data_IF_947827224363
#
_entry.id   IF_947827224363
#
_cell.length_a   1.000
_cell.length_b   1.000
_cell.length_c   1.000
_cell.angle_alpha   90.00
_cell.angle_beta   90.00
_cell.angle_gamma   90.00
#
_symmetry.space_group_name_H-M   'P 1'
#
loop_
_entity.id
_entity.type
_entity.pdbx_description
1 polymer ?
#
# COMPACT_ATOMS: atom_id res chain seq x y z
N UNK A 1 -13.92 -67.90 -15.34
CA UNK A 1 -13.10 -69.19 -15.34
C UNK A 1 -12.32 -68.76 -14.04
N UNK A 2 -12.15 -69.23 -12.60
CA UNK A 2 -11.01 -69.17 -11.60
C UNK A 2 -10.14 -67.61 -11.93
N UNK A 3 -9.94 -67.44 -10.68
CA UNK A 3 -9.52 -67.64 -9.31
C UNK A 3 -10.22 -66.98 -7.71
N UNK A 4 -10.27 -67.18 -7.34
CA UNK A 4 -10.14 -66.72 -5.96
C UNK A 4 -9.13 -67.06 -4.85
N UNK A 5 -9.15 -66.21 -3.80
CA UNK A 5 -7.99 -66.43 -2.86
C UNK A 5 -7.20 -64.72 -2.81
N UNK A 6 -6.86 -64.38 -1.34
CA UNK A 6 -7.31 -64.63 0.14
C UNK A 6 -6.20 -63.71 0.88
N UNK A 7 -6.99 -62.94 2.08
CA UNK A 7 -6.20 -62.49 3.14
C UNK A 7 -4.55 -62.34 3.75
N UNK A 8 -4.25 -61.41 3.96
CA UNK A 8 -3.73 -61.49 4.99
C UNK A 8 -3.65 -60.03 6.07
N UNK A 9 -4.14 -60.15 7.05
CA UNK A 9 -4.05 -59.10 8.20
C UNK A 9 -2.52 -59.12 8.84
N UNK A 10 -2.13 -57.93 8.66
CA UNK A 10 -0.81 -57.57 10.09
C UNK A 10 -1.09 -56.77 11.05
N UNK A 11 -1.20 -57.90 12.30
CA UNK A 11 -1.44 -56.58 13.53
C UNK A 11 -0.15 -56.27 13.99
N UNK A 12 0.42 -55.76 14.12
CA UNK A 12 1.82 -54.90 15.11
C UNK A 12 1.17 -54.46 16.08
N UNK A 13 1.38 -54.82 17.37
CA UNK A 13 1.92 -54.77 18.29
C UNK A 13 3.29 -54.82 18.55
N UNK A 14 3.33 -53.48 19.34
CA UNK A 14 4.70 -52.90 20.04
C UNK A 14 4.20 -52.12 21.03
N UNK A 15 4.40 -52.79 22.36
CA UNK A 15 5.77 -52.80 23.20
C UNK A 15 4.99 -51.28 24.23
N UNK A 16 4.37 -51.14 25.25
CA UNK A 16 4.53 -50.32 26.55
C UNK A 16 6.30 -50.27 26.80
N UNK A 17 6.43 -49.14 26.32
CA UNK A 17 7.83 -48.86 27.16
C UNK A 17 7.51 -47.64 28.51
N UNK A 18 7.20 -47.84 29.35
CA UNK A 18 7.27 -46.98 30.90
C UNK A 18 8.71 -46.65 31.08
N UNK A 19 8.97 -45.79 30.88
CA UNK A 19 10.38 -45.12 31.46
C UNK A 19 9.83 -43.59 32.69
N UNK A 20 10.05 -43.57 33.51
CA UNK A 20 9.49 -42.30 34.37
C UNK A 20 10.37 -41.66 34.27
N UNK A 21 9.79 -40.39 35.15
CA UNK A 21 10.55 -39.25 35.85
C UNK A 21 11.24 -38.41 34.92
N UNK A 22 10.51 -37.00 34.90
CA UNK A 22 10.75 -35.33 35.87
C UNK A 22 10.54 -34.39 34.49
N UNK A 23 9.72 -33.47 34.56
CA UNK A 23 9.63 -32.25 35.02
C UNK A 23 9.98 -31.53 33.38
N UNK A 24 8.86 -30.96 32.68
CA UNK A 24 8.52 -30.06 31.31
C UNK A 24 7.48 -29.19 31.68
N UNK A 25 6.98 -28.23 32.32
CA UNK A 25 5.76 -27.40 31.38
C UNK A 25 6.50 -26.12 31.88
N UNK A 26 7.09 -25.52 30.24
CA UNK A 26 7.71 -24.14 30.25
C UNK A 26 6.42 -24.02 29.02
N UNK A 27 5.20 -23.12 29.53
CA UNK A 27 4.78 -22.53 28.81
C UNK A 27 5.16 -21.81 27.56
N UNK A 28 5.44 -22.25 25.99
CA UNK A 28 5.04 -21.67 25.52
C UNK A 28 4.27 -21.31 25.10
N UNK A 29 3.89 -19.93 25.17
CA UNK A 29 3.02 -18.97 24.35
C UNK A 29 3.21 -18.76 23.23
N UNK A 30 2.21 -19.60 22.04
CA UNK A 30 2.65 -19.38 20.97
C UNK A 30 2.02 -17.69 20.33
N UNK A 31 2.57 -16.51 20.13
CA UNK A 31 2.42 -15.62 20.31
C UNK A 31 2.59 -15.53 18.41
N UNK A 32 1.46 -15.24 17.75
CA UNK A 32 1.47 -14.79 16.05
C UNK A 32 2.00 -13.73 15.75
N UNK A 33 3.28 -13.32 15.48
CA UNK A 33 3.73 -12.38 14.84
C UNK A 33 2.76 -12.44 13.46
N UNK A 34 1.81 -11.29 13.49
CA UNK A 34 1.24 -11.12 11.74
C UNK A 34 2.97 -10.73 11.86
N UNK A 35 3.50 -11.11 10.12
CA UNK A 35 4.24 -10.63 9.49
C UNK A 35 4.01 -9.47 8.30
N UNK A 36 3.98 -8.26 9.02
CA UNK A 36 3.55 -7.33 8.08
C UNK A 36 4.73 -6.85 7.49
N UNK A 37 4.68 -7.66 5.96
CA UNK A 37 5.48 -7.56 5.25
C UNK A 37 5.84 -6.23 4.39
N UNK A 38 6.97 -5.39 5.51
CA UNK A 38 7.47 -4.25 4.89
C UNK A 38 8.18 -4.18 3.76
N UNK A 39 7.89 -3.82 2.46
CA UNK A 39 8.39 -3.54 1.40
C UNK A 39 8.82 -2.23 1.55
N UNK A 40 9.39 -2.20 2.57
CA UNK A 40 10.67 -1.05 2.51
C UNK A 40 12.24 -0.60 1.41
N UNK A 41 11.15 -0.66 0.27
CA UNK A 41 12.43 -0.36 -0.90
C UNK A 41 12.70 1.55 0.15
N UNK A 42 14.20 1.59 0.10
CA UNK A 42 14.67 2.80 0.86
C UNK A 42 14.48 3.48 -0.16
N UNK A 43 13.35 4.28 -0.45
CA UNK A 43 13.20 5.15 -1.30
C UNK A 43 12.73 6.53 -0.74
N UNK A 44 13.78 7.28 -0.43
CA UNK A 44 13.79 8.41 0.51
C UNK A 44 13.01 9.72 -0.17
N UNK A 45 13.14 9.14 -1.74
CA UNK A 45 12.30 10.73 -2.45
C UNK A 45 10.58 11.05 -2.26
N UNK A 46 10.49 9.52 -1.25
CA UNK A 46 8.73 9.60 -0.79
C UNK A 46 8.17 9.33 0.19
N UNK A 47 7.64 10.49 1.08
CA UNK A 47 7.00 10.08 2.29
C UNK A 47 5.46 9.12 1.95
N UNK A 48 5.51 8.03 2.53
CA UNK A 48 4.48 7.26 2.59
C UNK A 48 3.13 7.75 3.45
N UNK A 49 1.76 8.08 2.46
CA UNK A 49 0.67 8.68 3.50
C UNK A 49 0.42 7.51 4.19
N UNK A 50 -0.52 7.67 5.42
CA UNK A 50 -1.05 6.94 6.67
C UNK A 50 -2.45 6.22 5.78
N UNK A 51 -2.57 5.02 6.32
CA UNK A 51 -3.51 4.39 6.05
C UNK A 51 -4.89 5.24 6.68
N UNK A 52 -4.77 5.64 7.72
CA UNK A 52 -6.29 6.52 8.00
C UNK A 52 -6.40 7.48 6.82
N UNK A 53 -5.71 8.29 6.49
CA UNK A 53 -5.88 9.10 5.46
C UNK A 53 -6.52 8.40 4.31
N UNK A 54 -5.84 7.13 3.70
CA UNK A 54 -6.50 6.67 2.58
C UNK A 54 -7.62 6.37 2.56
N UNK A 55 -8.12 5.71 4.10
CA UNK A 55 -9.24 5.25 4.07
C UNK A 55 -9.95 6.23 4.38
N UNK A 56 -9.65 7.56 4.58
CA UNK A 56 -10.74 8.44 4.80
C UNK A 56 -11.02 9.04 3.27
N UNK A 57 -9.98 8.66 2.51
CA UNK A 57 -10.55 9.19 0.75
C UNK A 57 -11.36 8.24 0.08
N UNK A 58 -11.13 6.61 0.98
CA UNK A 58 -12.00 5.48 0.22
C UNK A 58 -13.26 5.66 0.87
N UNK A 59 -13.69 6.08 1.64
CA UNK A 59 -15.05 6.36 2.54
C UNK A 59 -15.43 7.50 1.34
N UNK A 60 -14.97 8.40 1.27
CA UNK A 60 -15.62 9.79 0.31
C UNK A 60 -15.47 9.27 -1.09
N UNK A 61 -14.72 8.57 -1.56
CA UNK A 61 -15.16 7.63 -3.27
C UNK A 61 -16.38 7.04 -3.30
N UNK A 62 -16.50 5.87 -1.72
CA UNK A 62 -17.77 5.45 -1.89
C UNK A 62 -19.19 6.27 -2.15
N UNK A 63 -18.78 7.38 -1.08
CA UNK A 63 -20.25 8.46 -0.72
C UNK A 63 -20.44 9.27 -2.24
N UNK A 64 -19.40 9.66 -3.17
CA UNK A 64 -19.21 10.55 -4.35
C UNK A 64 -18.81 9.53 -5.37
N UNK A 65 -18.61 7.97 -6.05
CA UNK A 65 -18.53 7.58 -6.55
C UNK A 65 -18.06 7.87 -8.26
N UNK A 66 -16.54 8.85 -8.27
CA UNK A 66 -16.03 9.44 -9.88
C UNK A 66 -16.17 8.00 -10.75
N UNK A 67 -16.75 9.37 -11.83
CA UNK A 67 -16.90 8.40 -12.90
C UNK A 67 -15.57 8.37 -14.06
N UNK A 68 -14.37 8.87 -13.53
CA UNK A 68 -12.86 9.14 -14.10
C UNK A 68 -12.36 8.66 -12.74
N UNK A 69 -11.20 7.84 -12.88
CA UNK A 69 -9.96 7.39 -12.30
C UNK A 69 -9.27 8.78 -12.02
N UNK A 70 -8.72 10.02 -12.81
CA UNK A 70 -8.39 11.00 -12.16
C UNK A 70 -9.26 11.81 -11.19
N UNK A 71 -10.23 11.55 -11.32
CA UNK A 71 -11.01 12.47 -10.53
C UNK A 71 -11.11 11.87 -8.59
N UNK A 72 -10.14 10.96 -8.61
CA UNK A 72 -9.56 10.12 -7.26
C UNK A 72 -8.43 11.21 -6.72
N UNK A 73 -7.69 11.03 -7.89
CA UNK A 73 -6.51 12.03 -7.71
C UNK A 73 -6.78 13.67 -6.96
N UNK A 74 -7.74 13.93 -7.96
CA UNK A 74 -8.34 15.26 -7.92
C UNK A 74 -9.01 15.25 -6.55
N UNK A 75 -9.55 14.75 -6.19
CA UNK A 75 -10.60 14.39 -4.74
C UNK A 75 -9.38 14.53 -3.55
N UNK A 76 -8.42 14.01 -3.40
CA UNK A 76 -6.98 13.88 -3.00
C UNK A 76 -6.44 15.16 -3.02
N UNK A 77 -6.07 15.40 -3.88
CA UNK A 77 -5.36 16.61 -4.15
C UNK A 77 -5.91 17.62 -5.19
N UNK A 78 -6.79 19.16 -4.85
CA UNK A 78 -8.22 19.37 -6.00
C UNK A 78 -6.67 20.55 -6.28
N UNK A 79 -7.02 20.63 -7.22
CA UNK A 79 -6.41 21.28 -8.51
C UNK A 79 -6.49 23.59 -7.75
N UNK A 80 -5.35 24.30 -7.52
CA UNK A 80 -6.18 25.27 -7.13
C UNK A 80 -6.22 26.39 -7.85
N UNK A 81 -7.12 25.95 -7.99
CA UNK A 81 -8.51 27.25 -9.25
C UNK A 81 -7.89 28.60 -9.06
N UNK A 82 -7.17 29.61 -8.21
CA UNK A 82 -6.81 30.41 -7.17
C UNK A 82 -5.43 30.62 -7.88
N UNK A 83 -4.89 29.67 -8.20
CA UNK A 83 -3.15 29.96 -8.72
C UNK A 83 -2.87 31.14 -9.56
N UNK A 84 -1.94 32.12 -9.55
CA UNK A 84 -1.04 33.03 -10.34
C UNK A 84 -0.23 32.45 -10.73
N UNK A 85 0.08 33.25 -12.46
CA UNK A 85 1.38 33.22 -12.67
C UNK A 85 1.75 31.90 -13.96
N UNK A 86 2.65 31.39 -13.90
CA UNK A 86 2.93 29.99 -14.48
C UNK A 86 2.05 28.51 -13.99
N UNK A 87 1.58 28.59 -12.88
CA UNK A 87 0.84 27.18 -12.59
C UNK A 87 0.54 26.18 -13.17
N UNK A 88 1.15 24.62 -13.30
CA UNK A 88 0.65 23.57 -13.87
C UNK A 88 0.31 22.59 -12.59
N UNK A 89 -0.71 21.60 -13.34
CA UNK A 89 -1.49 20.21 -12.34
C UNK A 89 -1.30 19.11 -13.76
N UNK A 90 -0.94 18.58 -13.43
CA UNK A 90 -0.57 17.53 -14.59
C UNK A 90 -0.89 16.21 -13.82
N UNK A 91 -1.81 15.42 -14.55
CA UNK A 91 -2.28 13.64 -13.94
C UNK A 91 -1.89 13.15 -15.11
N UNK A 92 -1.17 11.87 -14.70
CA UNK A 92 -0.53 10.91 -15.77
C UNK A 92 -0.95 9.60 -15.33
N UNK A 93 -0.98 8.41 -16.13
CA UNK A 93 -1.88 7.15 -15.72
C UNK A 93 -0.99 6.07 -16.54
N UNK A 94 -0.26 5.41 -15.79
CA UNK A 94 0.42 4.16 -15.98
C UNK A 94 -0.29 2.77 -15.61
N UNK A 95 -0.28 2.04 -16.11
CA UNK A 95 -0.75 0.43 -15.41
C UNK A 95 0.75 -0.10 -15.25
N UNK A 96 0.31 -0.71 -13.79
CA UNK A 96 1.17 -1.83 -13.02
C UNK A 96 0.86 -2.98 -13.60
N UNK A 97 2.02 -3.76 -12.96
CA UNK A 97 2.20 -5.04 -13.14
C UNK A 97 0.98 -5.77 -12.69
N UNK A 98 0.20 -5.14 -11.47
CA UNK A 98 -1.19 -5.51 -10.41
C UNK A 98 -2.23 -5.62 -11.74
N UNK A 99 -3.24 -6.93 -11.42
CA UNK A 99 -4.07 -6.55 -12.63
C UNK A 99 -5.33 -5.23 -11.66
N UNK A 100 -6.09 -5.08 -12.64
CA UNK A 100 -7.08 -3.69 -12.37
C UNK A 100 -6.18 -2.65 -11.79
N UNK A 101 -4.87 -2.53 -11.54
CA UNK A 101 -4.62 -1.44 -10.39
C UNK A 101 -4.11 -0.61 -11.67
N UNK A 102 -4.42 0.96 -11.28
CA UNK A 102 -3.50 1.70 -11.79
C UNK A 102 -2.27 2.80 -11.09
N UNK A 103 -1.81 3.25 -11.68
CA UNK A 103 -1.10 4.34 -10.94
C UNK A 103 -1.17 5.66 -11.38
N UNK A 104 -1.36 6.63 -10.90
CA UNK A 104 -1.63 7.92 -10.86
C UNK A 104 -0.26 8.90 -10.51
N UNK A 105 0.17 9.49 -11.11
CA UNK A 105 0.83 10.62 -10.85
C UNK A 105 0.62 12.14 -11.06
N UNK A 106 0.56 12.85 -10.04
CA UNK A 106 0.43 13.81 -10.51
C UNK A 106 1.63 14.42 -10.18
N UNK A 107 1.63 16.02 -10.69
CA UNK A 107 3.11 16.84 -10.31
C UNK A 107 2.62 18.64 -10.45
N UNK A 108 2.60 19.07 -9.37
CA UNK A 108 2.04 20.68 -9.63
C UNK A 108 3.12 21.03 -8.99
N UNK A 109 2.77 22.12 -9.73
CA UNK A 109 4.22 23.52 -9.57
C UNK A 109 3.27 24.42 -9.68
N UNK A 110 4.06 25.77 -9.59
CA UNK A 110 3.64 27.26 -9.53
C UNK A 110 2.51 27.51 -8.41
N UNK A 111 2.69 26.80 -6.96
CA UNK A 111 1.95 26.92 -5.89
C UNK A 111 2.36 28.18 -5.50
N UNK A 112 1.40 28.83 -4.55
CA UNK A 112 0.93 30.05 -4.24
C UNK A 112 1.33 29.80 -2.45
N UNK A 113 2.92 29.39 -2.53
CA UNK A 113 3.09 28.71 -0.95
C UNK A 113 4.55 29.45 -1.46
N UNK A 114 5.46 29.89 0.16
CA UNK A 114 6.29 30.94 -0.16
C UNK A 114 7.63 29.74 0.25
N UNK A 115 7.58 28.42 0.15
CA UNK A 115 8.89 27.48 0.45
C UNK A 115 8.81 26.04 -0.44
N UNK A 116 7.52 25.94 -0.54
CA UNK A 116 6.96 24.44 -1.49
C UNK A 116 7.18 25.08 -3.23
N UNK A 117 8.04 24.91 -4.01
CA UNK A 117 7.84 24.72 -5.06
C UNK A 117 7.03 23.65 -6.31
N UNK A 118 7.01 23.07 -6.04
CA UNK A 118 6.14 21.60 -6.63
C UNK A 118 6.36 20.58 -5.30
N UNK A 119 4.61 19.88 -5.72
CA UNK A 119 4.24 18.53 -5.18
C UNK A 119 4.54 17.30 -6.40
N UNK A 120 4.68 16.12 -6.09
CA UNK A 120 4.52 15.18 -6.67
C UNK A 120 4.00 14.11 -5.98
N UNK A 121 2.86 13.39 -6.07
CA UNK A 121 1.63 12.53 -5.99
C UNK A 121 1.52 11.02 -6.41
N UNK A 122 2.08 10.18 -5.78
CA UNK A 122 1.57 9.05 -6.58
C UNK A 122 0.78 8.17 -5.39
N UNK A 123 -0.31 7.34 -6.86
CA UNK A 123 -1.15 6.81 -5.89
C UNK A 123 -1.72 5.65 -6.96
N UNK A 124 -1.55 4.32 -6.35
CA UNK A 124 -2.02 2.92 -6.89
C UNK A 124 -3.08 3.31 -6.79
N UNK A 125 -3.90 2.88 -7.30
CA UNK A 125 -5.49 2.64 -7.48
C UNK A 125 -6.35 1.24 -7.98
N UNK A 126 -7.07 0.65 -7.51
CA UNK A 126 -7.74 -0.60 -8.04
C UNK A 126 -9.41 -0.26 -8.32
N UNK A 127 -8.95 -0.56 -9.70
CA UNK A 127 -10.75 -1.01 -10.14
C UNK A 127 -11.40 -2.04 -9.47
N UNK A 128 -12.40 -1.62 -8.98
CA UNK A 128 -13.32 -3.18 -8.51
C UNK A 128 -14.80 -2.94 -9.37
N UNK A 129 -15.34 -3.93 -9.63
CA UNK A 129 -16.90 -3.56 -10.77
C UNK A 129 -17.20 -2.34 -10.62
N UNK A 130 -15.94 -1.57 -11.48
CA UNK A 130 -16.04 0.52 -12.02
C UNK A 130 -16.03 0.92 -10.64
N UNK A 131 -15.74 0.75 -9.50
CA UNK A 131 -15.69 1.27 -8.51
C UNK A 131 -14.31 1.47 -7.81
N UNK A 132 -13.79 2.72 -7.60
CA UNK A 132 -11.96 2.67 -7.35
C UNK A 132 -11.93 2.92 -5.85
N UNK A 133 -10.84 2.22 -5.33
CA UNK A 133 -10.43 1.83 -4.31
C UNK A 133 -8.91 1.94 -4.05
N UNK A 134 -8.54 3.14 -3.40
CA UNK A 134 -7.12 3.78 -3.37
C UNK A 134 -6.32 2.48 -2.66
N UNK A 135 -4.92 2.29 -2.62
CA UNK A 135 -3.97 1.00 -2.11
C UNK A 135 -3.17 2.04 -1.28
N UNK A 136 -2.80 3.17 -2.39
CA UNK A 136 -1.45 3.59 -1.62
C UNK A 136 -1.39 5.05 -1.84
N UNK A 137 -0.92 6.06 -1.09
CA UNK A 137 -0.72 7.26 -1.38
C UNK A 137 0.81 7.62 -0.94
N UNK A 138 1.86 8.38 -1.77
CA UNK A 138 2.91 8.71 -1.32
C UNK A 138 3.49 10.31 -2.08
N UNK A 139 3.98 10.44 -1.08
CA UNK A 139 3.95 12.24 -1.74
C UNK A 139 5.73 12.47 -1.61
N UNK A 140 5.78 13.72 -2.56
CA UNK A 140 7.07 13.84 -3.11
C UNK A 140 7.09 15.89 -2.98
N UNK A 141 7.99 16.34 -2.49
CA UNK A 141 8.55 18.01 -2.49
C UNK A 141 9.79 18.43 -3.65
N UNK A 142 9.35 19.45 -3.84
CA UNK A 142 10.42 20.22 -3.92
C UNK A 142 10.34 21.53 -3.33
N UNK A 143 11.42 22.00 -2.66
CA UNK A 143 11.36 23.59 -2.01
C UNK A 143 12.04 24.64 -3.19
N UNK A 144 11.34 25.58 -2.60
CA UNK A 144 12.51 26.98 -3.32
C UNK A 144 13.92 26.74 -2.84
N UNK A 145 14.74 27.38 -3.45
CA UNK A 145 16.72 27.47 -2.47
C UNK A 145 15.99 28.02 -0.75
N UNK A 146 16.92 27.52 -0.65
CA UNK A 146 17.41 28.25 0.75
C UNK A 146 16.18 27.63 1.96
N UNK A 147 14.97 26.71 1.37
CA UNK A 147 14.05 26.20 1.90
C UNK A 147 13.49 24.67 2.36
N UNK A 148 15.29 24.17 2.63
CA UNK A 148 14.84 22.55 3.07
C UNK A 148 16.13 21.87 1.72
N UNK A 149 15.41 21.61 0.66
CA UNK A 149 15.73 20.47 -0.49
C UNK A 149 15.15 21.05 -1.85
N UNK A 150 16.11 21.36 -2.59
CA UNK A 150 15.54 21.82 -3.96
C UNK A 150 15.24 20.48 -4.91
N UNK A 151 15.77 19.15 -5.01
CA UNK A 151 15.56 17.94 -5.16
C UNK A 151 14.01 17.33 -4.64
N UNK A 152 13.60 16.18 -5.29
CA UNK A 152 12.09 15.82 -4.55
C UNK A 152 12.79 14.65 -3.78
N UNK A 153 12.13 14.94 -2.77
CA UNK A 153 12.47 14.51 -1.21
C UNK A 153 11.03 14.01 -0.53
N UNK A 154 11.25 13.13 0.47
CA UNK A 154 10.14 12.61 1.19
C UNK A 154 9.81 13.82 2.19
N UNK A 155 10.37 14.87 3.15
CA UNK A 155 11.14 15.88 3.90
C UNK A 155 10.13 16.92 2.90
N UNK A 156 9.87 17.52 4.36
CA UNK A 156 8.69 18.90 3.49
C UNK A 156 9.30 20.04 3.78
N UNK A 157 9.37 21.26 3.23
CA UNK A 157 9.58 22.07 3.46
C UNK A 157 9.90 23.19 4.56
N UNK A 158 10.88 24.22 4.90
CA UNK A 158 10.98 25.35 5.94
C UNK A 158 10.83 25.92 5.91
#
# INVERSE_FOLDING_TARGET
>A
MKKSIVVVGLLFAFSLYSCGKKNETENVTVEQEETKEEIATDNKEFRIIEQEKVDSLNNALAENKPEAIEAVMQKYQPEDTGAEGKYSYVITKANTDKENVTLLTLVEDGLMDDSIKAIKVKMEVETIDGNFKVLSIQESYQCYQNRGHEDWSAEFCI
#
